data_IF_456658653689
#
_entry.id   IF_456658653689
#
_cell.length_a   1.000
_cell.length_b   1.000
_cell.length_c   1.000
_cell.angle_alpha   90.00
_cell.angle_beta   90.00
_cell.angle_gamma   90.00
#
_symmetry.space_group_name_H-M   'P 1'
#
loop_
_entity.id
_entity.type
_entity.pdbx_description
1 polymer ?
#
# COMPACT_ATOMS: atom_id res chain seq x y z
N UNK A 1 -16.01 -2.24 14.69
CA UNK A 1 -15.17 -2.77 14.18
C UNK A 1 -14.36 -1.94 13.23
N UNK A 2 -15.38 -1.36 12.26
CA UNK A 2 -13.97 -0.21 12.01
C UNK A 2 -12.82 0.52 12.19
N UNK A 3 -13.15 1.04 13.74
CA UNK A 3 -12.25 1.70 14.58
C UNK A 3 -10.85 0.84 14.70
N UNK A 4 -10.95 -0.48 14.93
CA UNK A 4 -9.67 -1.03 14.92
C UNK A 4 -9.44 -1.14 13.59
N UNK A 5 -9.41 -1.41 12.34
CA UNK A 5 -8.48 -1.15 11.01
C UNK A 5 -8.22 0.51 10.74
N UNK A 6 -8.84 1.57 11.28
CA UNK A 6 -8.80 2.73 11.40
C UNK A 6 -7.35 2.66 12.20
N UNK A 7 -7.78 2.12 13.68
CA UNK A 7 -6.35 2.78 14.28
C UNK A 7 -5.12 1.65 13.74
N UNK A 8 -5.15 0.63 13.06
CA UNK A 8 -3.74 0.11 12.28
C UNK A 8 -3.97 0.28 10.91
N UNK A 9 -4.36 1.27 10.40
CA UNK A 9 -4.07 2.08 9.16
C UNK A 9 -3.26 2.95 9.87
N UNK A 10 -3.45 3.57 10.74
CA UNK A 10 -2.58 5.17 11.37
C UNK A 10 -1.28 4.41 11.59
N UNK A 11 -1.53 2.97 12.95
CA UNK A 11 -0.31 2.54 12.94
C UNK A 11 -0.32 1.50 13.39
N UNK A 12 -0.25 0.24 12.51
CA UNK A 12 0.43 -0.72 12.06
C UNK A 12 1.21 -1.42 13.48
N UNK A 13 1.80 -0.91 14.49
CA UNK A 13 2.70 -1.25 15.71
C UNK A 13 1.78 -1.21 16.73
N UNK A 14 0.08 -0.68 17.02
CA UNK A 14 -0.50 -0.68 17.57
C UNK A 14 -0.46 -2.32 18.25
N UNK A 15 -0.30 -2.60 19.75
CA UNK A 15 -1.00 -4.05 19.75
C UNK A 15 -2.11 -4.03 20.38
N UNK A 16 -3.03 -5.56 20.09
CA UNK A 16 -4.36 -5.83 20.11
C UNK A 16 -5.01 -5.37 21.49
N UNK A 17 -3.99 -5.35 22.96
CA UNK A 17 -4.28 -4.93 24.20
C UNK A 17 -4.76 -3.27 24.38
N UNK A 18 -3.75 -2.19 23.57
CA UNK A 18 -3.93 -0.97 23.45
C UNK A 18 -4.99 -0.52 22.59
N UNK A 19 -5.17 -1.36 21.50
CA UNK A 19 -6.04 -1.15 20.45
C UNK A 19 -7.99 -1.36 21.52
N UNK A 20 -7.53 -2.77 21.61
CA UNK A 20 -8.77 -2.61 23.11
C UNK A 20 -9.11 -1.59 24.26
N UNK A 21 -8.00 -1.28 24.32
CA UNK A 21 -8.17 0.13 25.44
C UNK A 21 -8.50 1.07 24.80
N UNK A 22 -8.54 1.38 23.55
CA UNK A 22 -8.46 2.50 22.91
C UNK A 22 -10.00 2.75 22.53
N UNK A 23 -10.84 1.31 22.04
CA UNK A 23 -11.92 0.72 21.18
C UNK A 23 -13.15 0.69 22.57
N UNK A 24 -12.47 0.21 23.46
CA UNK A 24 -13.59 -0.24 24.21
C UNK A 24 -13.97 -1.50 24.50
N UNK A 25 -13.59 -2.64 23.47
CA UNK A 25 -13.83 -3.87 22.59
C UNK A 25 -13.21 -4.68 23.74
N UNK A 26 -13.54 -5.89 24.06
CA UNK A 26 -13.07 -7.12 24.70
C UNK A 26 -11.63 -7.48 24.05
N UNK A 27 -10.33 -7.97 24.40
CA UNK A 27 -9.03 -7.75 23.73
C UNK A 27 -9.08 -9.03 23.11
N UNK A 28 -10.07 -10.08 23.13
CA UNK A 28 -10.61 -11.48 22.43
C UNK A 28 -11.19 -11.45 21.05
N UNK A 29 -12.46 -10.32 21.07
CA UNK A 29 -12.45 -9.99 20.16
C UNK A 29 -11.97 -9.39 18.91
N UNK A 30 -11.12 -8.61 19.72
CA UNK A 30 -9.56 -7.79 18.91
C UNK A 30 -8.99 -9.07 18.08
N UNK A 31 -8.27 -9.11 18.41
CA UNK A 31 -7.68 -10.50 18.15
C UNK A 31 -7.84 -11.67 17.26
N UNK A 32 -8.85 -11.89 17.54
CA UNK A 32 -10.31 -12.89 16.31
C UNK A 32 -10.12 -11.71 14.76
N UNK A 33 -10.85 -10.43 15.17
CA UNK A 33 -11.30 -9.41 14.61
C UNK A 33 -9.48 -9.34 14.03
N UNK A 34 -8.56 -9.01 14.04
CA UNK A 34 -7.54 -8.90 13.45
C UNK A 34 -7.22 -10.61 12.48
N UNK A 35 -7.03 -11.63 13.37
CA UNK A 35 -6.93 -12.94 12.51
C UNK A 35 -7.79 -13.24 11.77
N UNK A 36 -8.97 -12.82 11.83
CA UNK A 36 -9.82 -12.96 10.37
C UNK A 36 -9.54 -12.25 9.25
N UNK A 37 -8.90 -11.07 9.44
CA UNK A 37 -9.09 -9.72 8.98
C UNK A 37 -7.54 -10.23 7.60
N UNK A 38 -6.88 -10.90 8.23
CA UNK A 38 -5.06 -11.77 7.89
C UNK A 38 -5.75 -12.76 7.15
N UNK A 39 -6.45 -13.47 7.08
CA UNK A 39 -7.32 -15.11 6.44
C UNK A 39 -7.97 -14.21 5.39
N UNK A 40 -8.77 -13.48 5.82
CA UNK A 40 -10.00 -13.35 4.43
C UNK A 40 -9.03 -12.06 3.48
N UNK A 41 -7.61 -11.90 3.43
CA UNK A 41 -7.26 -10.74 2.67
C UNK A 41 -7.76 -9.06 3.04
N UNK A 42 -8.29 -8.99 4.27
CA UNK A 42 -8.85 -7.38 4.73
C UNK A 42 -7.85 -6.81 4.90
N UNK A 43 -6.88 -7.46 5.65
CA UNK A 43 -5.25 -6.63 5.82
C UNK A 43 -4.32 -7.18 4.49
N UNK A 44 -4.24 -6.32 3.77
CA UNK A 44 -3.36 -6.99 2.83
C UNK A 44 -1.88 -6.99 3.39
N UNK A 45 -1.17 -5.96 4.13
CA UNK A 45 0.39 -6.22 4.75
C UNK A 45 0.31 -4.99 5.96
N UNK A 46 1.21 -4.79 6.25
CA UNK A 46 1.32 -3.62 7.72
C UNK A 46 2.70 -3.25 6.98
N UNK A 47 2.67 -2.08 6.59
CA UNK A 47 3.75 -1.37 6.17
C UNK A 47 4.67 0.02 7.22
N UNK A 48 5.54 0.35 7.43
CA UNK A 48 6.28 1.44 7.91
C UNK A 48 6.41 2.89 7.04
N UNK A 49 6.16 4.05 7.63
CA UNK A 49 6.54 5.30 6.58
C UNK A 49 8.09 5.66 6.74
N UNK A 50 9.09 5.21 6.32
CA UNK A 50 10.40 5.53 5.87
C UNK A 50 10.58 6.68 5.67
N UNK A 51 11.47 7.69 6.41
CA UNK A 51 12.18 8.63 5.55
C UNK A 51 13.47 7.94 5.10
N UNK A 52 13.86 8.35 3.65
CA UNK A 52 14.82 7.46 3.48
C UNK A 52 15.91 8.44 3.14
N UNK A 53 15.76 9.56 3.00
CA UNK A 53 16.63 11.09 2.89
C UNK A 53 17.54 10.84 4.18
N UNK A 54 17.19 10.25 5.19
CA UNK A 54 17.97 10.18 6.23
C UNK A 54 18.63 8.77 6.04
N UNK A 55 18.39 8.09 5.51
CA UNK A 55 19.03 6.59 5.07
C UNK A 55 20.08 6.90 4.52
N UNK A 56 20.13 7.94 3.53
CA UNK A 56 21.55 7.91 2.43
C UNK A 56 20.94 7.65 1.18
N UNK A 57 19.72 6.97 1.18
CA UNK A 57 19.41 6.23 -0.31
C UNK A 57 18.00 7.30 -1.11
N UNK A 58 19.49 8.56 -1.83
CA UNK A 58 18.55 9.31 -2.34
C UNK A 58 17.79 8.55 -3.44
N UNK A 59 16.52 8.39 -3.73
CA UNK A 59 15.42 7.83 -4.11
C UNK A 59 15.21 9.08 -5.48
N UNK A 60 15.66 9.04 -6.38
CA UNK A 60 15.13 10.41 -7.03
C UNK A 60 14.03 9.34 -8.16
N UNK A 61 12.53 10.00 -7.85
CA UNK A 61 11.45 10.05 -8.75
C UNK A 61 10.96 10.54 -9.59
N UNK A 62 11.04 10.73 -10.82
CA UNK A 62 10.44 11.46 -12.16
C UNK A 62 9.29 10.93 -12.62
N UNK A 63 8.33 11.74 -12.71
CA UNK A 63 7.13 11.87 -14.23
C UNK A 63 7.66 12.25 -15.24
N UNK A 64 7.21 10.93 -16.11
CA UNK A 64 7.90 11.21 -17.50
C UNK A 64 6.20 11.54 -18.45
N UNK A 65 6.21 12.52 -18.75
CA UNK A 65 4.85 12.47 -19.66
C UNK A 65 5.25 12.38 -20.95
N UNK A 66 4.35 11.05 -21.56
CA UNK A 66 5.45 10.67 -23.08
C UNK A 66 3.90 11.37 -24.11
N UNK A 67 4.22 12.36 -25.15
CA UNK A 67 3.25 12.57 -26.06
C UNK A 67 3.35 11.64 -27.22
N UNK A 68 2.64 10.75 -27.38
CA UNK A 68 2.44 9.77 -28.47
C UNK A 68 1.44 10.21 -29.68
N UNK A 69 1.84 9.61 -30.80
CA UNK A 69 0.52 10.00 -32.57
C UNK A 69 0.28 8.15 -32.61
N UNK A 70 -0.66 8.00 -32.37
CA UNK A 70 -1.34 6.49 -32.14
C UNK A 70 -1.22 5.84 -34.13
N UNK A 71 -0.69 4.86 -33.92
CA UNK A 71 -0.20 4.22 -35.11
C UNK A 71 -1.43 3.33 -35.42
N UNK A 72 -2.32 2.86 -36.33
CA UNK A 72 -3.14 2.09 -37.01
C UNK A 72 -3.21 0.91 -36.38
N UNK A 73 -4.01 0.47 -35.99
CA UNK A 73 -4.63 -1.00 -35.24
C UNK A 73 -3.93 -1.27 -33.84
N UNK A 74 -2.60 -0.43 -32.53
CA UNK A 74 -1.86 -0.48 -32.04
C UNK A 74 -2.53 -0.23 -30.92
N UNK A 75 -2.86 1.13 -31.11
CA UNK A 75 -2.83 2.35 -29.50
C UNK A 75 -2.03 2.41 -28.81
N UNK A 76 -2.63 2.41 -27.60
CA UNK A 76 -1.36 2.84 -26.35
C UNK A 76 -1.10 1.53 -25.98
N UNK A 77 -1.61 0.65 -25.96
CA UNK A 77 -1.58 -0.48 -25.03
C UNK A 77 0.26 -1.01 -25.01
N UNK A 78 0.31 -0.99 -26.66
CA UNK A 78 2.10 -1.78 -27.03
C UNK A 78 3.54 -0.82 -26.60
N UNK A 79 2.83 0.39 -26.45
CA UNK A 79 3.78 1.53 -25.46
C UNK A 79 4.23 1.64 -23.82
N UNK A 80 2.71 1.06 -23.74
CA UNK A 80 2.45 0.83 -22.08
C UNK A 80 3.11 -0.77 -21.56
N UNK A 81 3.07 -1.50 -22.44
CA UNK A 81 3.65 -2.84 -22.10
C UNK A 81 5.20 -2.79 -22.10
N UNK A 82 5.63 -2.18 -23.12
CA UNK A 82 7.19 -2.00 -23.18
C UNK A 82 8.25 -1.33 -21.81
N UNK A 83 6.96 -0.39 -21.43
CA UNK A 83 7.61 0.46 -20.03
C UNK A 83 7.26 -0.39 -19.11
N UNK A 84 6.20 -0.91 -19.17
CA UNK A 84 5.87 -1.88 -17.89
C UNK A 84 7.46 -3.26 -17.65
N UNK A 85 7.92 -3.38 -18.28
CA UNK A 85 8.59 -4.16 -18.72
C UNK A 85 9.82 -3.31 -17.59
N UNK A 86 10.11 -2.17 -17.78
CA UNK A 86 11.15 -1.52 -16.86
C UNK A 86 11.15 -2.27 -15.02
N UNK A 87 12.10 -2.52 -15.12
CA UNK A 87 11.89 -2.68 -13.00
C UNK A 87 12.17 -0.96 -12.23
N UNK A 88 12.31 -0.18 -13.33
CA UNK A 88 12.34 1.50 -12.54
C UNK A 88 10.99 1.83 -13.01
N UNK A 89 9.94 1.63 -13.93
CA UNK A 89 8.73 1.90 -13.86
C UNK A 89 7.65 1.64 -12.58
N UNK A 90 7.52 2.44 -11.70
CA UNK A 90 6.70 2.04 -10.30
C UNK A 90 4.99 1.68 -10.85
N UNK A 91 4.76 2.93 -11.64
CA UNK A 91 3.24 3.23 -11.77
C UNK A 91 3.02 3.63 -13.65
N UNK A 92 2.07 3.23 -14.27
CA UNK A 92 1.74 3.68 -15.72
C UNK A 92 0.32 3.70 -15.80
N UNK A 93 0.27 4.82 -15.63
CA UNK A 93 -0.93 5.34 -16.05
C UNK A 93 -1.78 5.35 -17.68
#
# INVERSE_FOLDING_TARGET
>A
MNEIFKILEEDARKTPQQIATMTGIPLSKVKAAIKQAERDRTILKYKAIVNWDRLGDEQVVALVEVRLVPQRDVGFDAIAERIYRFPEARSVY
#
